data_IF_882554933528
#
_entry.id   IF_882554933528
#
_cell.length_a   1.000
_cell.length_b   1.000
_cell.length_c   1.000
_cell.angle_alpha   90.00
_cell.angle_beta   90.00
_cell.angle_gamma   90.00
#
_symmetry.space_group_name_H-M   'P 1'
#
loop_
_entity.id
_entity.type
_entity.pdbx_description
1 polymer ?
#
# COMPACT_ATOMS: atom_id res chain seq x y z
N UNK A 1 20.74 -19.39 -25.94
CA UNK A 1 20.46 -18.71 -27.31
C UNK A 1 21.19 -18.05 -27.63
N UNK A 2 21.73 -17.79 -28.89
CA UNK A 2 22.48 -16.28 -29.31
C UNK A 2 21.84 -15.28 -29.38
N UNK A 3 21.91 -14.02 -28.81
CA UNK A 3 21.44 -12.94 -28.90
C UNK A 3 20.60 -12.47 -30.21
N UNK A 4 21.01 -12.91 -31.77
CA UNK A 4 20.72 -12.79 -32.56
C UNK A 4 19.25 -13.86 -32.93
N UNK A 5 19.67 -14.93 -32.04
CA UNK A 5 18.27 -15.79 -32.64
C UNK A 5 17.20 -15.43 -31.41
N UNK A 6 17.72 -15.00 -30.64
CA UNK A 6 16.08 -14.13 -30.00
C UNK A 6 15.70 -12.79 -30.68
N UNK A 7 16.53 -12.39 -31.17
CA UNK A 7 16.07 -11.07 -31.64
C UNK A 7 15.24 -11.37 -33.06
N UNK A 8 15.55 -12.52 -33.85
CA UNK A 8 14.85 -12.41 -35.13
C UNK A 8 13.30 -13.52 -34.65
N UNK A 9 13.62 -14.20 -33.75
CA UNK A 9 12.41 -14.28 -32.93
C UNK A 9 11.32 -13.63 -32.67
N UNK A 10 11.84 -12.53 -31.92
CA UNK A 10 11.12 -11.79 -30.65
C UNK A 10 10.68 -10.65 -31.54
N UNK A 11 11.03 -10.37 -32.33
CA UNK A 11 11.01 -8.93 -33.21
C UNK A 11 10.00 -8.97 -34.37
N UNK A 12 9.19 -9.72 -35.11
CA UNK A 12 7.75 -10.05 -35.81
C UNK A 12 7.01 -10.08 -34.56
N UNK A 13 7.51 -10.93 -33.32
CA UNK A 13 6.10 -10.85 -32.35
C UNK A 13 5.52 -9.48 -31.78
N UNK A 14 7.17 -8.67 -31.44
CA UNK A 14 6.47 -7.24 -31.00
C UNK A 14 5.96 -6.13 -31.59
N UNK A 15 6.28 -6.63 -33.02
CA UNK A 15 5.87 -5.79 -34.19
C UNK A 15 4.61 -6.22 -35.26
N UNK A 16 4.07 -7.14 -34.52
CA UNK A 16 2.81 -7.47 -34.79
C UNK A 16 1.64 -6.52 -35.00
N UNK A 17 1.49 -5.44 -33.86
CA UNK A 17 0.57 -4.56 -33.91
C UNK A 17 1.28 -3.02 -34.49
N UNK A 18 0.94 -2.59 -35.55
CA UNK A 18 1.34 -1.26 -36.37
C UNK A 18 1.23 -0.12 -34.84
N UNK A 19 1.76 0.70 -35.09
CA UNK A 19 2.46 1.23 -33.83
C UNK A 19 1.64 2.63 -34.70
N UNK A 20 0.68 3.69 -34.25
CA UNK A 20 -0.63 4.37 -34.62
C UNK A 20 0.63 5.62 -34.69
N UNK A 21 0.22 6.70 -34.94
CA UNK A 21 1.02 8.22 -35.67
C UNK A 21 1.07 9.09 -34.17
N UNK A 22 -0.55 8.81 -32.81
CA UNK A 22 -0.61 8.81 -31.77
C UNK A 22 -0.90 8.01 -30.65
N UNK A 23 -0.20 7.79 -29.48
CA UNK A 23 -0.58 7.02 -28.79
C UNK A 23 -1.15 7.50 -27.49
N UNK A 24 -2.57 7.12 -27.71
CA UNK A 24 -3.48 7.72 -26.17
C UNK A 24 -2.77 7.08 -24.97
N UNK A 25 -2.61 8.46 -24.15
CA UNK A 25 -2.11 8.59 -22.60
C UNK A 25 -3.34 8.60 -21.69
N UNK A 26 -4.25 8.91 -21.93
CA UNK A 26 -5.64 9.47 -20.74
C UNK A 26 -6.86 8.69 -21.05
N UNK A 27 -7.61 8.61 -20.52
CA UNK A 27 -8.82 7.97 -20.54
C UNK A 27 -9.06 6.28 -20.41
N UNK A 28 -9.77 6.05 -21.27
CA UNK A 28 -10.25 4.47 -21.61
C UNK A 28 -9.18 4.03 -22.75
N UNK A 29 -9.37 4.61 -23.50
CA UNK A 29 -8.30 4.49 -24.68
C UNK A 29 -6.95 4.06 -24.35
N UNK A 30 -6.80 5.04 -23.48
CA UNK A 30 -5.35 4.93 -23.17
C UNK A 30 -5.06 3.67 -22.34
N UNK A 31 -5.89 3.38 -21.35
CA UNK A 31 -5.76 1.76 -20.20
C UNK A 31 -5.78 0.69 -21.73
N UNK A 32 -6.30 0.67 -22.99
CA UNK A 32 -6.54 -0.44 -23.60
C UNK A 32 -5.22 -0.97 -24.16
N UNK A 33 -4.17 0.51 -23.92
CA UNK A 33 -2.82 0.26 -24.94
C UNK A 33 -2.15 -0.80 -24.49
N UNK A 34 -2.11 -1.96 -25.06
CA UNK A 34 -0.83 -2.74 -25.38
C UNK A 34 0.19 -2.84 -26.77
N UNK A 35 1.39 -2.30 -26.75
CA UNK A 35 2.31 -1.53 -28.34
C UNK A 35 3.73 -1.76 -27.50
N UNK A 36 4.05 -2.11 -28.54
CA UNK A 36 5.83 -2.41 -28.11
C UNK A 36 6.10 -1.02 -29.44
N UNK A 37 6.87 -0.45 -28.77
CA UNK A 37 7.69 0.62 -29.52
C UNK A 37 8.79 0.24 -29.47
N UNK A 38 9.62 -0.06 -30.86
CA UNK A 38 10.96 -0.37 -30.83
C UNK A 38 12.34 1.00 -31.94
N UNK A 39 12.63 1.25 -31.41
CA UNK A 39 14.13 2.55 -31.29
C UNK A 39 15.44 2.12 -31.54
N UNK A 40 15.91 2.05 -32.38
CA UNK A 40 17.74 1.71 -32.64
C UNK A 40 18.04 3.78 -32.23
N UNK A 41 19.19 3.33 -32.06
CA UNK A 41 19.63 4.46 -31.69
C UNK A 41 21.37 4.57 -31.94
N UNK A 42 21.76 5.08 -32.48
CA UNK A 42 23.23 4.81 -33.43
C UNK A 42 24.21 5.10 -31.88
N UNK A 43 24.97 4.48 -31.91
CA UNK A 43 26.22 4.45 -30.75
C UNK A 43 26.95 5.90 -30.23
N UNK A 44 26.62 7.09 -31.75
CA UNK A 44 27.29 8.31 -31.63
C UNK A 44 26.00 8.97 -30.84
N UNK A 45 24.87 8.83 -30.42
CA UNK A 45 23.86 9.37 -30.37
C UNK A 45 23.01 10.12 -31.24
N UNK A 46 23.44 10.30 -32.47
CA UNK A 46 22.76 11.03 -33.00
C UNK A 46 21.65 11.11 -34.22
N UNK A 47 21.18 9.50 -34.38
CA UNK A 47 20.19 9.21 -35.00
C UNK A 47 19.51 8.22 -34.50
N UNK A 48 18.38 8.42 -34.71
CA UNK A 48 16.87 7.81 -33.63
C UNK A 48 16.39 7.18 -35.49
N UNK A 49 15.91 5.78 -34.79
CA UNK A 49 15.64 5.14 -36.24
C UNK A 49 14.33 3.95 -35.52
N UNK A 50 13.22 4.39 -36.15
CA UNK A 50 12.02 3.65 -35.43
C UNK A 50 11.35 2.13 -36.18
N UNK A 51 11.83 1.10 -35.48
CA UNK A 51 11.69 -0.36 -36.62
C UNK A 51 10.06 -0.10 -36.71
N UNK A 52 9.43 0.05 -37.97
CA UNK A 52 8.24 -0.57 -38.42
C UNK A 52 7.62 -2.23 -38.73
N UNK A 53 8.84 -2.67 -39.69
CA UNK A 53 8.73 -4.14 -39.95
C UNK A 53 10.02 -4.98 -40.34
N UNK A 54 10.35 -5.92 -40.07
CA UNK A 54 11.01 -7.12 -40.33
C UNK A 54 10.92 -8.16 -41.38
N UNK A 55 11.61 -7.82 -42.69
CA UNK A 55 11.98 -9.03 -43.27
C UNK A 55 12.97 -9.44 -43.18
N UNK A 56 12.86 -10.94 -42.45
CA UNK A 56 13.50 -11.98 -42.60
C UNK A 56 13.90 -12.83 -43.73
N UNK A 57 12.93 -13.04 -44.38
CA UNK A 57 13.42 -13.94 -45.64
C UNK A 57 14.60 -12.95 -46.23
N UNK A 58 14.78 -11.56 -46.45
CA UNK A 58 15.90 -10.62 -47.07
C UNK A 58 16.74 -9.61 -46.32
N UNK A 59 17.06 -10.36 -44.97
CA UNK A 59 17.66 -9.74 -43.62
C UNK A 59 17.61 -7.99 -43.82
N UNK A 60 16.64 -7.49 -44.14
CA UNK A 60 16.62 -5.98 -43.81
C UNK A 60 15.19 -5.50 -43.03
N UNK A 61 15.54 -4.79 -42.29
CA UNK A 61 14.84 -3.83 -41.29
C UNK A 61 14.02 -3.06 -42.00
N UNK A 62 12.79 -2.40 -42.22
CA UNK A 62 12.52 -1.25 -42.53
C UNK A 62 12.14 -0.47 -41.57
N UNK A 63 12.97 0.90 -41.39
CA UNK A 63 12.78 1.85 -40.44
C UNK A 63 12.61 3.42 -40.81
N UNK A 64 11.59 3.72 -40.36
CA UNK A 64 11.58 5.20 -40.09
C UNK A 64 12.86 6.07 -39.27
N UNK A 65 13.42 7.12 -40.07
CA UNK A 65 14.35 7.51 -39.11
C UNK A 65 13.70 8.75 -38.96
N UNK A 66 14.11 10.04 -38.40
CA UNK A 66 13.40 10.94 -37.39
C UNK A 66 14.07 12.40 -38.22
N UNK A 67 12.94 12.87 -38.56
CA UNK A 67 13.49 13.79 -39.26
C UNK A 67 13.39 15.01 -38.51
N UNK A 68 14.74 15.64 -38.35
CA UNK A 68 15.34 16.50 -37.34
C UNK A 68 14.22 17.60 -37.30
N UNK A 69 13.99 18.70 -38.45
CA UNK A 69 12.92 19.64 -39.26
C UNK A 69 11.51 19.39 -38.11
N UNK A 70 10.47 18.65 -38.66
CA UNK A 70 9.44 18.27 -38.23
C UNK A 70 9.55 17.58 -36.95
N UNK A 71 10.69 16.73 -36.10
CA UNK A 71 10.51 15.93 -35.14
C UNK A 71 9.50 15.30 -35.12
N UNK A 72 9.26 14.30 -36.25
CA UNK A 72 8.47 13.21 -36.79
C UNK A 72 9.18 12.31 -37.14
N UNK A 73 9.10 10.81 -37.20
CA UNK A 73 9.60 9.77 -37.92
C UNK A 73 9.13 9.95 -39.34
N UNK A 74 9.20 10.03 -40.22
CA UNK A 74 9.07 9.95 -41.55
C UNK A 74 10.09 9.75 -42.72
N UNK A 75 11.11 9.03 -42.52
CA UNK A 75 12.20 9.23 -43.97
C UNK A 75 11.99 7.92 -43.84
N UNK A 76 11.67 6.80 -44.67
CA UNK A 76 11.70 5.53 -44.76
C UNK A 76 13.19 5.16 -45.26
N UNK A 77 13.78 4.76 -44.35
CA UNK A 77 15.01 3.85 -44.70
C UNK A 77 15.07 2.24 -44.57
N UNK A 78 15.66 1.29 -45.42
CA UNK A 78 16.47 0.12 -45.00
C UNK A 78 17.72 -0.39 -44.17
N UNK A 79 17.63 -1.06 -43.71
CA UNK A 79 18.66 -1.15 -42.43
C UNK A 79 19.10 -2.57 -42.59
N UNK A 80 20.30 -3.30 -43.33
CA UNK A 80 20.60 -4.24 -43.28
C UNK A 80 20.74 -4.94 -41.95
N UNK A 81 20.38 -6.44 -41.51
CA UNK A 81 20.55 -6.86 -40.48
C UNK A 81 22.00 -7.08 -39.55
N UNK A 82 22.98 -6.90 -40.51
CA UNK A 82 24.37 -7.12 -40.35
C UNK A 82 24.84 -5.91 -39.40
N UNK A 83 24.58 -4.33 -40.00
CA UNK A 83 24.80 -3.14 -39.83
C UNK A 83 24.37 -2.71 -38.14
N UNK A 84 23.29 -3.75 -37.82
CA UNK A 84 22.75 -3.25 -35.96
C UNK A 84 24.13 -3.46 -35.24
N UNK A 85 25.19 -4.02 -35.64
CA UNK A 85 26.15 -3.42 -34.84
C UNK A 85 26.09 -2.35 -33.98
N UNK A 86 26.33 -1.46 -34.70
CA UNK A 86 26.76 -0.27 -34.92
C UNK A 86 25.34 0.47 -33.58
N UNK A 87 23.91 -0.39 -33.45
CA UNK A 87 23.30 0.27 -33.06
C UNK A 87 22.44 -0.49 -31.44
N UNK A 88 21.87 0.44 -30.72
CA UNK A 88 21.39 0.45 -29.35
C UNK A 88 20.26 0.45 -30.03
N UNK A 89 19.43 -1.38 -29.28
CA UNK A 89 18.09 -1.27 -29.17
C UNK A 89 17.57 -0.44 -27.85
N UNK A 90 16.46 0.27 -27.88
CA UNK A 90 15.35 0.61 -27.21
C UNK A 90 14.06 0.01 -27.31
N UNK A 91 14.09 -0.84 -26.60
CA UNK A 91 12.50 -1.26 -26.58
C UNK A 91 11.47 -0.55 -25.08
N UNK A 92 10.13 -0.10 -25.97
CA UNK A 92 9.76 0.66 -25.10
C UNK A 92 8.30 -0.18 -25.22
N UNK A 93 7.81 -0.33 -23.56
CA UNK A 93 6.14 -1.41 -24.23
C UNK A 93 4.98 0.14 -23.05
N UNK A 94 4.49 0.10 -23.68
CA UNK A 94 3.39 0.93 -23.29
C UNK A 94 2.38 0.01 -23.21
N UNK A 95 1.68 -0.24 -21.46
CA UNK A 95 0.95 -1.22 -21.43
C UNK A 95 -0.06 -0.39 -20.10
N UNK A 96 -1.29 -0.18 -20.62
CA UNK A 96 -2.23 0.81 -20.31
C UNK A 96 -1.57 2.42 -20.25
N UNK A 97 -1.70 2.79 -18.80
CA UNK A 97 -1.08 4.31 -18.21
C UNK A 97 0.37 3.82 -18.51
N UNK A 98 0.84 2.90 -18.16
CA UNK A 98 2.30 2.70 -17.53
C UNK A 98 3.11 2.39 -18.91
N UNK A 99 4.52 2.96 -18.48
CA UNK A 99 5.99 2.84 -19.88
C UNK A 99 7.01 2.28 -19.42
N UNK A 100 7.64 1.29 -19.67
CA UNK A 100 8.75 0.23 -19.57
C UNK A 100 9.66 0.15 -20.60
N UNK A 101 10.71 1.06 -19.98
CA UNK A 101 11.95 0.83 -20.91
C UNK A 101 12.90 -0.42 -20.79
N UNK A 102 13.50 -0.39 -22.02
CA UNK A 102 14.52 -1.58 -22.02
C UNK A 102 15.39 -1.37 -22.88
N UNK A 103 16.81 -1.36 -22.17
CA UNK A 103 17.85 -1.33 -23.00
C UNK A 103 18.31 -2.85 -23.66
N UNK A 104 18.01 -4.33 -22.91
CA UNK A 104 18.36 -5.16 -22.54
C UNK A 104 17.09 -5.80 -23.40
N UNK A 105 17.44 -6.70 -24.51
CA UNK A 105 16.48 -8.06 -24.95
C UNK A 105 16.32 -9.06 -23.76
N UNK A 106 17.41 -9.26 -23.28
CA UNK A 106 16.73 -10.62 -22.50
C UNK A 106 15.51 -10.02 -21.30
N UNK A 107 15.67 -8.94 -21.15
CA UNK A 107 14.61 -8.24 -20.31
C UNK A 107 13.00 -8.36 -20.74
N UNK A 108 13.14 -7.87 -22.29
CA UNK A 108 12.05 -7.64 -23.08
C UNK A 108 12.03 -9.33 -23.36
N UNK A 109 12.62 -10.03 -23.66
CA UNK A 109 12.30 -11.56 -23.82
C UNK A 109 11.65 -12.07 -22.88
N UNK A 110 12.08 -11.88 -21.38
CA UNK A 110 11.86 -12.53 -20.31
C UNK A 110 10.44 -11.51 -19.69
N UNK A 111 10.56 -10.17 -20.03
CA UNK A 111 9.22 -9.69 -20.05
C UNK A 111 7.82 -10.46 -20.96
N UNK A 112 8.23 -10.55 -22.47
CA UNK A 112 7.06 -11.46 -23.28
C UNK A 112 6.54 -12.44 -22.91
N UNK A 113 7.55 -13.18 -22.22
CA UNK A 113 7.00 -14.67 -22.14
C UNK A 113 6.12 -14.82 -20.72
N UNK A 114 6.69 -14.07 -19.75
CA UNK A 114 6.68 -14.26 -18.20
C UNK A 114 5.48 -13.23 -18.43
N UNK A 115 5.21 -12.25 -18.71
CA UNK A 115 4.12 -11.29 -18.50
C UNK A 115 4.70 -10.74 -17.43
N UNK A 116 5.56 -10.16 -17.38
CA UNK A 116 6.18 -9.61 -15.94
C UNK A 116 5.59 -8.56 -15.78
N UNK A 117 5.55 -7.69 -16.95
CA UNK A 117 5.13 -5.99 -16.80
C UNK A 117 3.40 -6.05 -16.50
N UNK A 118 3.09 -6.88 -17.18
CA UNK A 118 1.78 -7.45 -16.50
C UNK A 118 1.47 -7.50 -14.39
N UNK A 119 2.32 -8.65 -14.18
CA UNK A 119 2.67 -8.48 -12.65
C UNK A 119 2.82 -7.41 -11.75
N UNK A 120 3.77 -6.42 -12.76
CA UNK A 120 3.99 -5.22 -11.75
C UNK A 120 3.10 -4.24 -11.57
N UNK A 121 2.24 -4.01 -12.67
CA UNK A 121 1.05 -3.26 -12.99
C UNK A 121 0.11 -3.61 -11.95
N UNK A 122 -0.41 -5.52 -12.05
CA UNK A 122 -1.24 -5.73 -11.12
C UNK A 122 -0.95 -5.38 -9.55
N UNK A 123 0.43 -6.03 -9.17
CA UNK A 123 0.52 -5.53 -8.01
C UNK A 123 0.69 -3.91 -7.34
N UNK A 124 0.92 -2.82 -8.32
CA UNK A 124 0.72 -1.81 -7.97
C UNK A 124 -0.34 -1.19 -7.42
N UNK A 125 -1.35 -1.68 -8.70
CA UNK A 125 -2.71 -1.81 -8.07
C UNK A 125 -3.31 -2.42 -6.91
N UNK A 126 -2.47 -3.24 -6.47
CA UNK A 126 -3.06 -4.37 -5.43
C UNK A 126 -2.98 -3.29 -4.09
N UNK A 127 -1.42 -3.32 -4.07
CA UNK A 127 -1.13 -2.44 -3.32
C UNK A 127 -1.38 -0.57 -3.19
N UNK A 128 -1.74 -0.39 -3.45
CA UNK A 128 -2.41 1.02 -3.99
C UNK A 128 -3.95 0.62 -3.26
N UNK A 129 -4.59 -0.50 -3.95
CA UNK A 129 -5.93 -1.14 -3.35
C UNK A 129 -5.66 -1.43 -1.56
N UNK A 130 -5.25 -2.12 -1.50
CA UNK A 130 -4.80 -2.50 0.22
C UNK A 130 -4.54 -1.19 0.87
N UNK A 131 -3.23 -0.44 0.47
CA UNK A 131 -3.16 1.28 1.15
C UNK A 131 -4.65 1.74 1.19
N UNK A 132 -5.33 1.98 0.24
CA UNK A 132 -6.77 2.44 0.33
C UNK A 132 -7.65 2.19 1.46
N UNK A 133 -7.03 0.43 1.32
CA UNK A 133 -8.57 -0.44 2.10
C UNK A 133 -7.94 -0.24 3.79
N UNK A 134 -6.82 -0.01 3.68
CA UNK A 134 -6.08 0.06 5.46
C UNK A 134 -6.60 1.38 6.01
N UNK A 135 -6.47 2.84 4.99
CA UNK A 135 -6.58 3.73 5.24
C UNK A 135 -7.90 4.21 5.45
N UNK A 136 -8.85 3.87 4.35
CA UNK A 136 -10.50 3.80 4.50
C UNK A 136 -11.38 2.70 5.89
N UNK A 137 -10.44 1.51 5.78
CA UNK A 137 -11.14 0.49 7.18
C UNK A 137 -10.65 1.47 8.50
N UNK A 138 -9.72 2.10 8.68
CA UNK A 138 -8.75 2.53 9.63
C UNK A 138 -10.14 4.07 9.33
N UNK A 139 -11.60 4.07 10.09
CA UNK A 139 -12.07 5.48 10.14
C UNK A 139 -11.57 6.12 10.63
N UNK A 140 -10.54 7.35 9.91
CA UNK A 140 -9.34 8.47 9.89
C UNK A 140 -9.90 9.30 10.85
N UNK A 141 -10.99 9.62 11.90
CA UNK A 141 -11.57 10.41 12.64
C UNK A 141 -11.78 9.90 13.77
N UNK A 142 -12.18 8.71 14.40
CA UNK A 142 -12.63 8.18 15.30
C UNK A 142 -11.79 7.96 16.89
N UNK A 143 -11.01 9.77 16.46
CA UNK A 143 -10.52 10.19 17.89
C UNK A 143 -11.78 10.18 18.80
N UNK A 144 -11.25 9.60 20.27
CA UNK A 144 -12.31 10.03 20.78
C UNK A 144 -12.00 11.27 21.94
N UNK A 145 -12.92 11.39 22.97
CA UNK A 145 -12.94 12.66 24.04
C UNK A 145 -11.20 12.48 24.45
N UNK A 146 -11.15 11.28 24.84
CA UNK A 146 -10.00 11.04 26.08
C UNK A 146 -8.59 11.12 25.03
N UNK A 147 -8.58 10.65 23.96
CA UNK A 147 -7.41 11.06 22.70
C UNK A 147 -7.55 12.76 22.97
N UNK A 148 -8.21 13.72 22.71
CA UNK A 148 -8.65 15.05 22.10
C UNK A 148 -7.18 15.57 23.78
N UNK A 149 -7.92 14.83 25.07
CA UNK A 149 -7.66 15.67 26.45
C UNK A 149 -6.09 14.91 26.42
N UNK A 150 -5.98 13.99 25.89
CA UNK A 150 -4.37 13.60 26.19
C UNK A 150 -3.37 14.05 25.07
N UNK A 151 -4.29 14.40 23.91
CA UNK A 151 -3.28 15.50 23.08
C UNK A 151 -3.40 16.79 23.09
N UNK A 152 -3.76 17.31 24.31
CA UNK A 152 -3.79 18.83 24.74
C UNK A 152 -2.76 18.59 25.66
N UNK A 153 -3.08 17.91 26.76
CA UNK A 153 -2.13 18.12 27.51
C UNK A 153 -0.46 17.78 27.27
N UNK A 154 -0.40 17.31 26.09
CA UNK A 154 0.46 16.58 25.65
C UNK A 154 1.55 18.48 24.58
N UNK A 155 0.32 18.73 24.06
CA UNK A 155 0.93 20.06 23.33
C UNK A 155 1.14 21.00 24.46
N UNK A 156 0.70 21.40 25.84
CA UNK A 156 0.50 22.14 27.21
C UNK A 156 1.94 21.67 27.40
N UNK A 157 2.21 20.33 27.79
CA UNK A 157 3.54 20.40 28.13
C UNK A 157 4.80 20.38 27.37
N UNK A 158 4.54 20.77 26.02
CA UNK A 158 5.79 20.92 24.65
C UNK A 158 5.43 22.08 25.11
N UNK A 159 4.27 23.24 24.77
CA UNK A 159 4.27 24.60 24.41
C UNK A 159 5.38 24.85 25.62
N UNK A 160 5.76 24.61 27.11
CA UNK A 160 6.38 25.59 28.07
C UNK A 160 7.81 25.52 27.62
N UNK A 161 8.31 25.24 26.29
CA UNK A 161 9.28 25.57 25.24
C UNK A 161 9.02 26.52 24.33
N UNK A 162 7.78 27.06 23.90
CA UNK A 162 7.61 27.92 22.67
C UNK A 162 7.63 29.35 23.40
N UNK A 163 8.41 30.68 23.35
CA UNK A 163 8.97 31.55 23.89
C UNK A 163 7.98 32.78 22.95
N UNK A 164 6.91 31.95 22.67
CA UNK A 164 5.98 33.31 21.92
C UNK A 164 4.35 33.09 22.14
N UNK A 165 3.90 32.04 23.51
CA UNK A 165 2.65 31.96 24.10
C UNK A 165 2.01 32.66 25.22
N UNK A 166 1.71 33.57 24.98
CA UNK A 166 1.73 34.48 26.46
C UNK A 166 0.28 34.17 26.87
N UNK A 167 -0.70 33.25 26.39
CA UNK A 167 -1.43 32.76 26.97
C UNK A 167 -1.13 31.56 27.13
N UNK A 168 -1.07 30.48 28.31
CA UNK A 168 -1.17 29.18 28.47
C UNK A 168 -2.26 28.06 27.60
N UNK A 169 -2.38 28.57 27.12
CA UNK A 169 -3.53 27.84 26.28
C UNK A 169 -3.30 27.14 25.05
N UNK A 170 -3.79 26.25 24.61
CA UNK A 170 -3.90 25.51 23.26
C UNK A 170 -4.99 26.13 22.14
N UNK A 171 -4.54 26.50 20.37
CA UNK A 171 -5.72 26.84 19.53
C UNK A 171 -6.18 26.10 19.63
N UNK A 172 -7.70 26.13 19.07
CA UNK A 172 -8.35 25.23 18.39
C UNK A 172 -7.73 24.76 17.01
N UNK A 173 -6.99 25.04 16.50
CA UNK A 173 -6.79 24.83 14.53
C UNK A 173 -5.33 23.92 14.87
N UNK A 174 -4.51 24.35 15.88
CA UNK A 174 -3.14 23.43 16.09
C UNK A 174 -4.02 22.19 16.78
N UNK A 175 -5.05 21.93 17.92
CA UNK A 175 -5.11 20.76 18.33
C UNK A 175 -6.03 20.44 17.23
N UNK A 176 -6.91 20.27 16.16
CA UNK A 176 -7.40 19.82 15.24
C UNK A 176 -5.76 19.26 14.13
N UNK A 177 -5.47 20.39 14.09
CA UNK A 177 -3.91 19.83 13.15
C UNK A 177 -3.03 18.66 13.71
N UNK A 178 -2.76 18.93 15.07
CA UNK A 178 -2.30 18.03 15.58
C UNK A 178 -2.68 16.30 16.17
N UNK A 179 -4.20 16.27 16.12
CA UNK A 179 -5.11 15.25 16.28
C UNK A 179 -5.35 14.65 14.85
N UNK A 180 -5.69 15.71 13.86
CA UNK A 180 -6.41 14.90 12.52
C UNK A 180 -5.39 14.71 11.44
N UNK A 181 -4.48 15.48 11.14
CA UNK A 181 -2.91 16.20 10.55
C UNK A 181 -3.65 16.77 10.03
N UNK A 182 -2.67 18.11 9.33
CA UNK A 182 -3.30 18.73 7.83
C UNK A 182 -4.79 18.70 7.14
N UNK A 183 -4.30 17.43 6.69
CA UNK A 183 -5.20 16.68 5.64
C UNK A 183 -6.85 16.63 5.84
N UNK A 184 -7.07 17.25 7.22
CA UNK A 184 -8.23 17.15 7.74
C UNK A 184 -9.37 18.46 6.97
N UNK A 185 -8.50 19.58 6.47
CA UNK A 185 -8.56 20.23 5.83
C UNK A 185 -9.37 19.90 4.12
N UNK A 186 -9.03 19.34 3.80
CA UNK A 186 -9.41 18.14 2.46
C UNK A 186 -10.03 17.45 2.32
N UNK A 187 -11.11 16.90 3.78
CA UNK A 187 -11.64 16.08 3.81
C UNK A 187 -12.97 15.95 3.19
N UNK A 188 -13.69 15.36 2.46
CA UNK A 188 -15.27 15.83 2.51
C UNK A 188 -15.87 15.65 3.73
N UNK A 189 -15.36 15.09 4.14
CA UNK A 189 -16.32 14.82 5.69
C UNK A 189 -15.82 16.48 6.95
N UNK A 190 -15.05 16.92 6.22
CA UNK A 190 -14.35 18.25 6.97
C UNK A 190 -15.61 18.82 8.33
N UNK A 191 -16.64 19.03 8.00
CA UNK A 191 -17.47 19.52 8.56
C UNK A 191 -18.32 18.61 9.91
N UNK A 192 -18.42 17.60 9.65
CA UNK A 192 -18.58 16.64 10.85
C UNK A 192 -17.39 16.76 11.61
N UNK A 193 -16.28 16.17 11.10
CA UNK A 193 -15.23 16.17 12.04
C UNK A 193 -15.16 17.33 12.68
N UNK A 194 -15.48 18.48 12.88
CA UNK A 194 -15.13 19.99 12.99
C UNK A 194 -16.71 20.14 14.29
N UNK A 195 -17.46 19.43 13.41
CA UNK A 195 -18.92 19.49 14.75
C UNK A 195 -18.90 18.64 15.43
N UNK A 196 -18.06 17.35 15.29
CA UNK A 196 -17.67 16.36 16.12
C UNK A 196 -16.87 16.54 17.99
N UNK A 197 -15.69 17.16 17.10
CA UNK A 197 -14.29 17.94 18.19
C UNK A 197 -15.10 18.86 19.03
N UNK A 198 -16.25 19.94 18.35
CA UNK A 198 -16.25 21.21 18.68
C UNK A 198 -17.09 20.36 20.30
N UNK A 199 -18.03 19.52 20.16
CA UNK A 199 -19.31 18.75 20.82
C UNK A 199 -18.20 18.01 22.11
N UNK A 200 -16.67 17.58 21.79
CA UNK A 200 -16.05 16.97 22.48
C UNK A 200 -15.39 18.31 23.45
N UNK A 201 -14.82 19.09 23.13
CA UNK A 201 -14.78 20.46 23.38
C UNK A 201 -14.85 20.68 24.77
N UNK A 202 -16.36 21.37 24.08
CA UNK A 202 -17.80 21.43 25.22
C UNK A 202 -18.09 20.58 26.54
N UNK A 203 -17.87 19.26 26.03
CA UNK A 203 -17.98 18.25 26.71
C UNK A 203 -16.94 18.34 28.04
N UNK A 204 -15.46 18.41 27.68
CA UNK A 204 -14.66 18.42 28.51
C UNK A 204 -14.60 20.05 28.92
N UNK A 205 -15.18 20.79 28.74
CA UNK A 205 -15.14 22.18 29.32
C UNK A 205 -16.53 21.97 30.44
N UNK A 206 -17.47 21.52 30.02
CA UNK A 206 -19.05 20.76 30.94
C UNK A 206 -17.98 20.35 32.03
N UNK A 207 -17.23 18.90 31.91
CA UNK A 207 -16.62 18.30 33.09
C UNK A 207 -15.58 19.31 33.98
N UNK A 208 -15.07 19.90 33.57
CA UNK A 208 -13.68 20.42 34.15
C UNK A 208 -12.61 20.06 33.85
N UNK A 209 -12.20 19.45 32.90
CA UNK A 209 -11.20 18.86 32.83
C UNK A 209 -10.50 19.90 31.68
N UNK A 210 -10.75 20.76 30.91
CA UNK A 210 -10.26 22.07 30.19
C UNK A 210 -11.06 23.23 30.86
N UNK A 211 -10.54 24.23 30.18
CA UNK A 211 -11.10 25.59 30.66
C UNK A 211 -10.60 26.46 29.20
N UNK A 212 -11.77 27.23 29.10
CA UNK A 212 -11.62 27.91 27.56
C UNK A 212 -11.31 29.57 28.30
N UNK A 213 -10.51 30.05 27.51
CA UNK A 213 -9.93 31.73 27.67
C UNK A 213 -10.08 32.34 26.34
N UNK A 214 -10.49 33.16 25.64
CA UNK A 214 -10.29 34.46 24.83
C UNK A 214 -10.07 33.20 23.36
N UNK A 215 -10.44 31.95 23.23
CA UNK A 215 -10.72 30.92 21.89
C UNK A 215 -9.52 30.24 21.97
N UNK A 216 -8.75 29.58 23.25
CA UNK A 216 -7.46 28.79 23.88
C UNK A 216 -7.87 27.96 24.72
N UNK A 217 -7.68 27.40 24.88
CA UNK A 217 -8.10 25.89 25.91
C UNK A 217 -7.08 25.46 26.65
N UNK A 218 -7.08 25.80 28.12
CA UNK A 218 -6.64 25.24 29.07
C UNK A 218 -6.79 23.75 29.84
N UNK A 219 -5.44 23.00 29.71
CA UNK A 219 -5.99 21.49 31.15
C UNK A 219 -5.68 21.93 32.08
N UNK A 220 -6.73 21.25 32.89
CA UNK A 220 -7.36 21.76 34.27
C UNK A 220 -6.50 20.57 34.95
N UNK A 221 -6.09 20.12 36.36
CA UNK A 221 -5.27 19.63 36.98
C UNK A 221 -6.77 18.15 37.24
N UNK A 222 -7.77 18.64 36.97
CA UNK A 222 -8.91 17.68 36.90
C UNK A 222 -8.49 16.51 35.81
N UNK A 223 -8.17 16.84 34.78
CA UNK A 223 -7.79 16.18 33.18
C UNK A 223 -6.92 14.94 33.74
N UNK A 224 -5.74 15.43 35.13
CA UNK A 224 -4.98 14.03 35.43
C UNK A 224 -5.60 12.74 35.66
N UNK A 225 -6.30 13.17 36.32
CA UNK A 225 -7.05 12.23 37.30
C UNK A 225 -8.22 11.55 35.87
N UNK A 226 -8.92 12.34 35.15
CA UNK A 226 -9.63 11.75 34.67
C UNK A 226 -8.75 10.74 33.29
N UNK A 227 -7.57 11.65 33.03
CA UNK A 227 -6.66 10.16 32.08
C UNK A 227 -6.33 9.04 33.11
N UNK A 228 -5.58 9.28 34.05
CA UNK A 228 -5.16 8.39 35.12
C UNK A 228 -6.39 7.06 34.71
N UNK A 229 -7.66 7.56 35.37
CA UNK A 229 -8.87 6.23 35.16
C UNK A 229 -9.20 6.03 34.01
N UNK A 230 -9.21 7.16 32.74
CA UNK A 230 -9.42 5.99 31.17
C UNK A 230 -8.63 4.56 31.21
N UNK A 231 -6.81 5.34 31.51
CA UNK A 231 -5.94 4.04 31.32
C UNK A 231 -6.49 3.51 32.18
N UNK A 232 -6.99 3.12 33.57
CA UNK A 232 -6.91 2.20 34.30
C UNK A 232 -8.01 1.16 34.01
N UNK A 233 -8.99 1.94 33.57
CA UNK A 233 -9.79 1.58 32.56
C UNK A 233 -9.88 0.74 31.50
N UNK A 234 -8.85 1.03 30.45
CA UNK A 234 -8.24 0.58 29.26
C UNK A 234 -7.17 -0.63 29.51
N UNK A 235 -7.08 -0.54 30.38
CA UNK A 235 -5.41 -1.60 31.32
C UNK A 235 -6.82 -3.45 31.78
N UNK A 236 -7.81 -2.60 32.42
CA UNK A 236 -8.30 -3.98 32.90
C UNK A 236 -9.05 -4.14 32.05
N UNK A 237 -10.09 -3.62 30.97
CA UNK A 237 -10.53 -3.85 29.76
C UNK A 237 -9.90 -4.74 28.93
N UNK A 238 -8.61 -4.49 28.61
CA UNK A 238 -7.99 -5.11 27.98
C UNK A 238 -7.97 -6.34 28.61
N UNK A 239 -7.19 -6.54 29.62
CA UNK A 239 -6.79 -7.46 30.86
C UNK A 239 -8.26 -9.02 30.55
N UNK A 240 -9.39 -8.23 31.19
CA UNK A 240 -10.62 -9.14 30.67
C UNK A 240 -10.90 -9.65 29.60
N UNK A 241 -10.77 -8.82 28.16
CA UNK A 241 -10.68 -9.57 27.14
C UNK A 241 -9.87 -11.04 27.09
N UNK A 242 -8.08 -10.56 27.27
CA UNK A 242 -7.43 -11.23 26.80
C UNK A 242 -7.37 -12.74 27.94
N UNK A 243 -8.33 -12.35 29.04
CA UNK A 243 -8.73 -13.29 29.97
C UNK A 243 -9.95 -14.31 29.63
N UNK A 244 -10.84 -13.68 28.64
CA UNK A 244 -11.58 -13.97 28.01
C UNK A 244 -11.78 -15.09 26.91
N UNK A 245 -10.92 -14.83 25.62
CA UNK A 245 -9.92 -15.31 25.13
C UNK A 245 -9.04 -16.78 25.53
N UNK A 246 -8.52 -16.76 26.81
CA UNK A 246 -8.17 -18.01 27.47
C UNK A 246 -8.86 -18.57 27.33
N UNK A 247 -10.01 -18.12 28.16
CA UNK A 247 -11.40 -19.41 28.64
C UNK A 247 -12.20 -19.65 27.65
N UNK A 248 -12.22 -19.34 26.41
CA UNK A 248 -12.89 -19.68 25.02
C UNK A 248 -12.04 -20.63 24.92
N UNK A 249 -10.84 -20.39 24.39
CA UNK A 249 -9.63 -21.64 24.21
C UNK A 249 -9.81 -22.87 25.33
N UNK A 250 -9.68 -22.64 26.42
CA UNK A 250 -9.75 -23.58 26.91
C UNK A 250 -11.24 -24.23 27.40
N UNK A 251 -12.36 -23.28 26.85
CA UNK A 251 -13.41 -24.58 26.51
C UNK A 251 -13.62 -25.56 25.16
N UNK A 252 -13.17 -24.62 24.30
CA UNK A 252 -12.58 -25.70 23.31
C UNK A 252 -11.80 -26.73 23.51
N UNK A 253 -11.05 -26.85 23.96
CA UNK A 253 -9.97 -27.80 24.31
C UNK A 253 -10.94 -28.54 24.79
N UNK A 254 -11.26 -28.28 26.39
CA UNK A 254 -12.46 -29.27 26.90
C UNK A 254 -13.73 -30.02 26.35
N UNK A 255 -14.04 -29.43 25.53
CA UNK A 255 -15.61 -29.89 24.65
C UNK A 255 -14.77 -30.87 23.52
N UNK A 256 -13.74 -30.17 22.96
CA UNK A 256 -13.01 -31.48 21.82
C UNK A 256 -12.01 -32.61 22.40
N UNK A 257 -12.13 -32.19 24.07
CA UNK A 257 -11.40 -33.50 24.44
C UNK A 257 -12.74 -34.68 24.79
N UNK A 258 -14.04 -34.22 25.44
CA UNK A 258 -14.80 -34.40 25.63
C UNK A 258 -15.84 -35.04 24.59
N UNK A 259 -15.47 -34.95 23.30
CA UNK A 259 -15.74 -35.20 22.08
C UNK A 259 -15.00 -36.36 21.92
N UNK A 260 -13.87 -36.35 22.02
CA UNK A 260 -12.50 -37.66 21.68
C UNK A 260 -13.08 -38.23 22.57
N UNK A 261 -13.48 -38.37 23.85
CA UNK A 261 -13.73 -39.25 25.11
C UNK A 261 -15.15 -40.32 24.45
N UNK A 262 -16.30 -39.28 24.26
CA UNK A 262 -17.22 -39.58 23.75
C UNK A 262 -17.64 -40.48 22.16
N UNK A 263 -16.10 -40.57 21.32
CA UNK A 263 -15.96 -41.38 20.24
C UNK A 263 -15.12 -42.46 20.93
N UNK A 264 -14.43 -42.23 21.39
CA UNK A 264 -13.17 -43.04 21.70
C UNK A 264 -13.36 -43.67 23.06
N UNK A 265 -13.97 -45.05 23.18
CA UNK A 265 -14.16 -45.84 24.19
C UNK A 265 -15.62 -45.77 25.28
N UNK A 266 -16.28 -47.17 25.02
CA UNK A 266 -16.98 -47.42 26.50
C UNK A 266 -15.86 -47.91 27.37
N UNK A 267 -14.88 -46.02 28.06
CA UNK A 267 -14.25 -47.01 29.21
C UNK A 267 -15.12 -46.97 30.65
N UNK A 268 -15.09 -47.84 31.23
CA UNK A 268 -15.90 -48.08 32.80
C UNK A 268 -15.29 -46.31 33.58
N UNK A 269 -16.34 -45.58 34.49
CA UNK A 269 -16.13 -45.04 34.91
C UNK A 269 -14.88 -45.02 36.35
N UNK A 270 -13.91 -43.78 36.56
CA UNK A 270 -12.74 -43.57 37.27
C UNK A 270 -13.00 -44.70 38.65
N UNK A 271 -14.49 -45.11 39.17
CA UNK A 271 -14.56 -45.72 40.49
C UNK A 271 -14.32 -47.09 40.33
N UNK A 272 -14.08 -47.87 38.91
CA UNK A 272 -13.80 -49.00 39.27
C UNK A 272 -12.55 -49.04 38.46
N UNK A 273 -11.45 -48.62 38.66
CA UNK A 273 -9.72 -48.96 38.15
C UNK A 273 -9.59 -50.02 39.61
N UNK A 274 -8.73 -50.90 39.41
CA UNK A 274 -8.24 -51.74 40.64
C UNK A 274 -7.17 -50.64 41.24
N UNK A 275 -7.12 -50.52 42.11
CA UNK A 275 -6.24 -50.44 43.24
C UNK A 275 -5.58 -51.57 43.43
N UNK A 276 -4.14 -51.99 42.52
CA UNK A 276 -3.40 -52.54 43.04
C UNK A 276 -2.60 -51.89 44.38
N UNK A 277 -2.64 -52.20 45.19
CA UNK A 277 -2.07 -52.03 46.75
C UNK A 277 -0.80 -53.07 46.63
N UNK A 278 0.09 -52.33 45.91
CA UNK A 278 1.47 -52.61 46.07
C UNK A 278 1.71 -53.42 47.82
N UNK A 279 1.52 -54.76 48.24
CA UNK A 279 1.95 -55.13 49.31
C UNK A 279 3.41 -55.66 49.14
N UNK A 280 4.06 -54.63 50.02
CA UNK A 280 5.91 -54.82 50.02
C UNK A 280 5.45 -56.13 51.28
N UNK A 281 5.90 -57.30 50.59
CA UNK A 281 6.19 -58.30 51.54
C UNK A 281 7.50 -58.13 52.15
N UNK A 282 7.27 -57.81 53.72
CA UNK A 282 8.96 -58.19 54.28
C UNK A 282 9.47 -59.52 54.59
N UNK A 283 10.62 -59.59 54.23
CA UNK A 283 10.93 -60.70 54.79
C UNK A 283 12.12 -60.37 55.17
#
# INVERSE_FOLDING_TARGET
MPKQKILTWLLPKLLSHEVPKYIPRTGEKGKAVNLYVITLINKKGKEEHLIDSIDLKKNKLFVRSLNEEKKEFSVENSIDVIGLKEYIFDFRHYLGLHEFNYRNIYYVFLSYIMSWDKLRVKFDVFTNRLSNYYHNKKGTFTKGRMDILKSMLELQMTLETSFYNKSNGVGKWELMSKIYTDRWILNPLRIEIRNKFELYLASLVSSGDITETDGYYVVEGKALKTLEEDEREERTHKDAKRGRNRIFWLTVIIAFSALVQAKLLSLPPISEWPTRIITFSNN
#
